data_IF_864689619876
#
_entry.id   IF_864689619876
#
_cell.length_a   1.000
_cell.length_b   1.000
_cell.length_c   1.000
_cell.angle_alpha   90.00
_cell.angle_beta   90.00
_cell.angle_gamma   90.00
#
_symmetry.space_group_name_H-M   'P 1'
#
loop_
_entity.id
_entity.type
_entity.pdbx_description
1 polymer ?
#
# COMPACT_ATOMS: atom_id res chain seq x y z
N UNK A 1 -15.47 72.26 19.02
CA UNK A 1 -15.93 73.15 19.53
C UNK A 1 -17.39 72.88 20.20
N UNK A 2 -17.67 73.71 21.38
CA UNK A 2 -19.00 73.89 22.36
C UNK A 2 -20.25 73.54 20.91
N UNK A 3 -21.46 73.08 21.40
CA UNK A 3 -21.61 72.49 22.72
C UNK A 3 -23.30 71.66 22.50
N UNK A 4 -23.72 71.10 23.30
CA UNK A 4 -24.71 70.13 23.53
C UNK A 4 -26.04 71.33 23.48
N UNK A 5 -27.65 70.34 23.29
CA UNK A 5 -28.31 70.71 24.74
C UNK A 5 -29.37 69.76 23.83
N UNK A 6 -30.26 68.67 24.85
CA UNK A 6 -31.49 68.59 25.45
C UNK A 6 -32.73 69.16 25.07
N UNK A 7 -34.21 68.41 25.09
CA UNK A 7 -34.74 67.44 25.90
C UNK A 7 -36.07 66.50 25.27
N UNK A 8 -36.74 65.72 25.04
CA UNK A 8 -37.31 65.02 27.12
C UNK A 8 -37.48 63.59 26.37
N UNK A 9 -37.54 62.87 27.60
CA UNK A 9 -38.74 62.76 28.20
C UNK A 9 -40.34 61.64 27.80
N UNK A 10 -40.13 60.51 28.13
CA UNK A 10 -41.41 59.17 27.68
C UNK A 10 -41.07 57.88 28.43
N UNK A 11 -42.40 57.79 29.30
CA UNK A 11 -41.83 56.75 29.78
C UNK A 11 -42.78 55.60 30.64
N UNK A 12 -42.59 54.46 30.68
CA UNK A 12 -43.58 53.59 31.61
C UNK A 12 -43.02 52.30 29.99
N UNK A 13 -42.97 51.05 30.18
CA UNK A 13 -43.10 50.33 31.73
C UNK A 13 -43.54 49.14 32.13
N UNK A 14 -42.16 47.98 31.80
CA UNK A 14 -42.92 46.21 32.59
C UNK A 14 -41.82 45.77 32.32
N UNK A 15 -41.56 45.01 33.85
CA UNK A 15 -40.20 43.94 33.78
C UNK A 15 -40.69 42.58 33.29
N UNK A 16 -40.43 41.58 32.77
CA UNK A 16 -40.38 40.00 33.24
C UNK A 16 -39.16 39.73 32.77
N UNK A 17 -37.99 38.79 33.74
CA UNK A 17 -37.85 37.51 33.39
C UNK A 17 -36.85 37.30 32.15
N UNK A 18 -35.33 36.64 31.87
CA UNK A 18 -34.89 37.13 31.27
C UNK A 18 -34.59 35.16 30.45
N UNK A 19 -34.43 34.64 29.47
CA UNK A 19 -34.06 33.14 29.34
C UNK A 19 -33.46 33.25 27.95
N UNK A 20 -31.99 32.54 28.33
CA UNK A 20 -31.10 32.64 27.16
C UNK A 20 -31.54 31.06 26.17
N UNK A 21 -31.16 31.96 24.75
CA UNK A 21 -30.72 30.89 23.50
C UNK A 21 -30.09 31.29 23.23
N UNK A 22 -29.10 30.20 22.95
CA UNK A 22 -27.73 30.15 22.40
C UNK A 22 -28.01 29.19 21.05
N UNK A 23 -28.86 29.35 20.23
CA UNK A 23 -28.86 28.61 19.02
C UNK A 23 -27.04 28.64 18.26
N UNK A 24 -26.42 27.46 18.76
CA UNK A 24 -25.61 27.02 17.72
C UNK A 24 -25.49 27.03 16.26
N UNK A 25 -24.84 26.29 15.75
CA UNK A 25 -25.58 26.15 14.10
C UNK A 25 -24.99 24.65 14.09
N UNK A 26 -25.71 23.80 13.50
CA UNK A 26 -25.99 22.66 13.06
C UNK A 26 -24.28 22.24 12.58
N UNK A 27 -23.40 21.19 12.74
CA UNK A 27 -22.39 20.76 12.01
C UNK A 27 -22.98 19.66 11.13
N UNK A 28 -22.75 19.79 9.93
CA UNK A 28 -23.33 18.65 9.10
C UNK A 28 -22.42 17.55 9.54
N UNK A 29 -22.99 16.50 9.80
CA UNK A 29 -23.05 15.03 10.47
C UNK A 29 -22.40 14.03 9.23
N UNK A 30 -21.31 14.15 8.80
CA UNK A 30 -20.52 12.94 7.98
C UNK A 30 -20.82 11.96 8.29
N UNK A 31 -21.67 10.71 8.78
CA UNK A 31 -21.54 9.58 8.53
C UNK A 31 -21.77 8.62 7.73
N UNK A 32 -20.88 8.16 7.59
CA UNK A 32 -20.55 6.72 6.39
C UNK A 32 -20.65 5.92 7.76
N UNK A 33 -21.61 5.40 7.86
CA UNK A 33 -22.08 4.18 8.58
C UNK A 33 -21.32 2.56 7.92
N UNK A 34 -20.69 2.03 9.21
CA UNK A 34 -20.48 0.39 8.24
C UNK A 34 -21.76 -0.39 8.39
N UNK A 35 -21.49 -1.54 7.41
CA UNK A 35 -22.71 -2.62 7.14
C UNK A 35 -23.37 -2.60 8.47
N UNK A 36 -24.83 -2.95 8.59
CA UNK A 36 -25.45 -2.95 9.40
C UNK A 36 -25.58 -4.31 10.81
N UNK A 37 -24.19 -4.84 10.23
CA UNK A 37 -24.18 -6.70 10.96
C UNK A 37 -23.44 -6.26 12.15
N UNK A 38 -23.84 -5.59 13.20
CA UNK A 38 -23.59 -5.09 14.40
C UNK A 38 -22.29 -5.88 15.22
N UNK A 39 -21.35 -6.13 15.29
CA UNK A 39 -20.15 -7.01 15.70
C UNK A 39 -20.77 -7.69 16.77
N UNK A 40 -21.40 -8.80 17.01
CA UNK A 40 -21.43 -9.63 18.05
C UNK A 40 -20.16 -10.46 18.82
N UNK A 41 -19.70 -9.36 19.90
CA UNK A 41 -18.88 -9.52 20.75
C UNK A 41 -18.06 -8.58 21.51
N UNK A 42 -17.01 -8.76 22.44
CA UNK A 42 -16.71 -7.73 23.18
C UNK A 42 -15.76 -7.45 22.18
N UNK A 43 -14.91 -8.05 21.81
CA UNK A 43 -13.60 -7.54 20.66
C UNK A 43 -12.51 -7.52 21.58
N UNK A 44 -11.56 -7.07 20.73
CA UNK A 44 -9.95 -6.90 21.44
C UNK A 44 -9.80 -4.91 21.29
N UNK A 45 -10.28 -4.36 22.17
CA UNK A 45 -9.59 -2.95 22.81
C UNK A 45 -8.09 -2.54 22.09
N UNK A 46 -7.59 -1.56 21.83
CA UNK A 46 -6.55 -1.16 21.23
C UNK A 46 -5.51 -1.45 22.61
N UNK A 47 -3.95 -1.88 21.86
CA UNK A 47 -3.50 -1.52 23.01
C UNK A 47 -1.90 -1.00 21.81
N UNK A 48 -1.83 -0.04 23.02
CA UNK A 48 -0.43 0.72 22.50
C UNK A 48 0.51 0.14 22.01
N UNK A 49 1.80 0.35 21.49
CA UNK A 49 2.92 -0.38 21.88
C UNK A 49 3.95 0.08 20.36
N UNK A 50 5.17 0.70 20.57
CA UNK A 50 5.48 1.05 19.19
C UNK A 50 6.12 0.44 17.74
N UNK A 51 6.78 -1.02 17.99
CA UNK A 51 6.04 -2.09 17.17
C UNK A 51 4.71 -2.23 16.73
N UNK A 52 4.87 -2.72 14.93
CA UNK A 52 3.33 -3.11 14.80
C UNK A 52 4.03 -4.28 14.01
N UNK A 53 3.38 -5.35 14.11
CA UNK A 53 3.19 -6.51 13.40
C UNK A 53 2.06 -6.60 12.22
N UNK A 54 2.41 -7.63 11.17
CA UNK A 54 1.30 -8.10 10.09
C UNK A 54 0.61 -9.28 10.71
N UNK A 55 -0.65 -9.56 10.11
CA UNK A 55 -0.94 -10.97 10.80
C UNK A 55 -1.55 -11.33 8.72
N UNK A 56 -0.80 -12.91 9.24
CA UNK A 56 -0.85 -13.77 8.16
C UNK A 56 -2.08 -13.72 7.14
N UNK A 57 -2.37 -13.78 6.11
CA UNK A 57 -3.63 -13.49 5.73
C UNK A 57 -4.19 -15.03 5.02
N UNK A 58 -4.37 -16.05 6.10
CA UNK A 58 -4.09 -17.17 5.87
C UNK A 58 -5.65 -18.12 5.07
N UNK A 59 -6.71 -17.23 4.98
CA UNK A 59 -7.54 -17.52 3.99
C UNK A 59 -7.36 -17.06 2.46
N UNK A 60 -5.82 -16.19 2.33
CA UNK A 60 -6.27 -15.25 1.13
C UNK A 60 -6.81 -14.41 0.65
N UNK A 61 -7.56 -13.39 1.57
CA UNK A 61 -8.29 -12.22 1.21
C UNK A 61 -7.60 -11.58 -0.03
N UNK A 62 -6.24 -10.77 -0.18
CA UNK A 62 -5.47 -10.12 -0.89
C UNK A 62 -5.20 -11.20 -2.23
N UNK A 63 -5.10 -10.26 -3.68
CA UNK A 63 -4.35 -11.15 -4.37
C UNK A 63 -2.68 -10.84 -4.51
N UNK A 64 -2.11 -11.75 -4.82
CA UNK A 64 -0.80 -11.53 -4.68
C UNK A 64 -0.07 -10.72 -5.37
N UNK A 65 0.14 -9.64 -4.99
CA UNK A 65 1.11 -8.53 -5.38
C UNK A 65 3.07 -8.78 -5.61
N UNK A 66 3.14 -9.61 -5.77
CA UNK A 66 4.83 -10.19 -6.30
C UNK A 66 5.76 -9.36 -6.81
N UNK A 67 6.46 -8.90 -6.40
CA UNK A 67 7.81 -8.23 -7.24
C UNK A 67 8.42 -8.84 -8.33
N UNK A 68 8.20 -8.43 -9.52
CA UNK A 68 8.65 -9.08 -10.81
C UNK A 68 9.23 -7.52 -11.93
N UNK A 69 10.37 -8.08 -13.04
CA UNK A 69 10.37 -7.21 -13.96
C UNK A 69 9.42 -7.59 -15.09
N UNK A 70 8.80 -5.72 -15.49
CA UNK A 70 8.14 -5.54 -16.62
C UNK A 70 9.39 -5.26 -17.79
N UNK A 71 9.12 -5.52 -18.99
CA UNK A 71 10.08 -5.84 -19.82
C UNK A 71 9.78 -5.16 -21.60
N UNK A 72 9.78 -4.49 -22.43
CA UNK A 72 9.56 -4.70 -23.85
C UNK A 72 10.02 -5.82 -24.36
N UNK A 73 9.40 -6.21 -25.10
CA UNK A 73 9.60 -7.75 -25.95
C UNK A 73 10.47 -7.32 -26.83
N UNK A 74 10.94 -6.18 -27.77
CA UNK A 74 12.10 -5.94 -28.24
C UNK A 74 13.05 -5.96 -27.75
N UNK A 75 13.58 -5.95 -26.54
CA UNK A 75 14.92 -6.29 -25.98
C UNK A 75 15.17 -7.30 -24.61
N UNK A 76 13.68 -8.16 -24.68
CA UNK A 76 13.79 -8.98 -23.78
C UNK A 76 14.45 -10.71 -23.63
N UNK A 77 16.25 -10.13 -24.65
CA UNK A 77 16.68 -11.25 -24.41
C UNK A 77 17.23 -11.93 -22.89
N UNK A 78 17.45 -13.54 -23.38
CA UNK A 78 18.00 -13.76 -21.98
C UNK A 78 18.61 -13.57 -20.83
N UNK A 79 19.77 -13.08 -21.31
CA UNK A 79 20.63 -12.40 -20.66
C UNK A 79 19.95 -11.14 -19.82
N UNK A 80 19.42 -10.37 -20.19
CA UNK A 80 18.79 -9.05 -19.75
C UNK A 80 17.41 -9.76 -18.76
N UNK A 81 16.85 -10.90 -18.63
CA UNK A 81 15.88 -10.74 -17.70
C UNK A 81 16.59 -11.79 -16.86
N UNK A 82 17.65 -12.61 -17.34
CA UNK A 82 18.41 -13.15 -16.27
C UNK A 82 18.91 -12.51 -15.43
N UNK A 83 19.86 -11.25 -15.52
CA UNK A 83 20.42 -10.37 -15.05
C UNK A 83 19.24 -9.63 -13.90
N UNK A 84 17.93 -8.86 -14.21
CA UNK A 84 16.58 -8.76 -13.36
C UNK A 84 16.42 -9.78 -12.79
N UNK A 85 16.35 -10.85 -13.18
CA UNK A 85 15.82 -11.81 -12.13
C UNK A 85 16.71 -12.62 -11.00
N UNK A 86 17.82 -12.04 -11.17
CA UNK A 86 18.74 -11.84 -9.72
C UNK A 86 18.55 -11.12 -8.46
N UNK A 87 17.68 -10.03 -9.07
CA UNK A 87 17.08 -9.13 -7.70
C UNK A 87 15.41 -9.99 -7.16
N UNK A 88 15.01 -10.72 -8.21
CA UNK A 88 13.96 -11.54 -7.86
C UNK A 88 14.31 -12.48 -6.98
N UNK A 89 15.23 -13.34 -7.19
CA UNK A 89 15.92 -14.06 -6.43
C UNK A 89 16.36 -14.10 -4.80
N UNK A 90 17.20 -12.93 -4.84
CA UNK A 90 17.45 -11.89 -3.46
C UNK A 90 16.34 -11.35 -2.68
N UNK A 91 15.09 -11.16 -3.27
CA UNK A 91 14.63 -10.41 -2.63
C UNK A 91 13.08 -11.06 -1.90
N UNK A 92 12.53 -10.98 -0.86
CA UNK A 92 11.65 -11.36 0.28
C UNK A 92 11.50 -10.42 0.97
N UNK A 93 10.15 -10.41 1.27
CA UNK A 93 9.25 -9.38 2.10
C UNK A 93 9.68 -8.80 3.28
N UNK A 94 10.97 -9.54 3.78
CA UNK A 94 11.49 -9.00 5.44
C UNK A 94 12.66 -8.24 5.01
N UNK A 95 13.05 -8.80 3.65
CA UNK A 95 14.61 -7.63 2.88
C UNK A 95 13.92 -6.43 2.09
N UNK A 96 13.00 -6.54 1.65
CA UNK A 96 11.84 -5.83 0.86
C UNK A 96 11.60 -4.81 2.34
N UNK A 97 10.80 -4.66 2.85
CA UNK A 97 10.77 -4.20 4.23
C UNK A 97 12.00 -3.32 5.23
N UNK A 98 13.18 -4.01 5.13
CA UNK A 98 14.61 -3.40 5.36
C UNK A 98 14.68 -2.20 4.62
N UNK A 99 14.75 -2.82 3.60
CA UNK A 99 15.17 -2.11 1.92
C UNK A 99 14.16 -0.40 1.93
N UNK A 100 12.77 -0.52 2.11
CA UNK A 100 12.22 0.09 2.53
C UNK A 100 12.26 1.35 3.64
N UNK A 101 12.64 1.12 4.41
CA UNK A 101 13.03 1.18 5.65
C UNK A 101 14.25 2.18 5.50
N UNK A 102 15.33 1.65 4.71
CA UNK A 102 16.30 2.53 4.76
C UNK A 102 16.20 3.93 3.66
N UNK A 103 14.82 3.77 3.19
CA UNK A 103 14.44 5.25 2.35
C UNK A 103 13.61 5.95 2.99
N UNK A 104 12.62 5.44 3.74
CA UNK A 104 11.22 5.92 4.06
C UNK A 104 11.50 6.44 5.54
N UNK A 105 12.73 5.78 6.49
CA UNK A 105 12.20 6.29 7.60
C UNK A 105 13.94 6.38 8.13
N UNK A 106 15.41 5.71 7.29
CA UNK A 106 16.32 6.37 7.40
C UNK A 106 16.81 7.67 6.77
N UNK A 107 16.31 7.63 5.44
CA UNK A 107 16.01 8.95 4.63
C UNK A 107 17.96 8.78 4.02
N UNK A 108 17.58 7.24 3.45
CA UNK A 108 18.81 7.47 2.48
C UNK A 108 18.42 7.77 1.01
N UNK A 109 18.84 8.07 -0.49
CA UNK A 109 18.39 7.74 -1.36
C UNK A 109 18.31 6.31 -1.63
N UNK A 110 17.11 6.38 -2.94
CA UNK A 110 16.66 5.15 -3.67
C UNK A 110 18.26 4.41 -3.87
N UNK A 111 18.73 4.86 -4.71
CA UNK A 111 20.33 4.94 -5.11
C UNK A 111 21.21 4.45 -3.95
N UNK A 112 21.43 4.82 -3.08
CA UNK A 112 22.20 4.37 -1.96
C UNK A 112 21.93 3.19 -1.04
N UNK A 113 20.59 3.38 -1.00
CA UNK A 113 19.99 2.34 -0.31
C UNK A 113 20.31 0.64 -1.17
N UNK A 114 19.55 0.74 -2.47
CA UNK A 114 19.84 -0.51 -3.81
C UNK A 114 21.70 -0.44 -3.94
N UNK A 115 22.71 0.32 -3.65
CA UNK A 115 23.95 -0.21 -3.61
C UNK A 115 24.26 -0.85 -2.33
N UNK A 116 23.74 -0.73 -1.50
CA UNK A 116 24.23 -1.55 -0.19
C UNK A 116 23.86 -2.61 -0.42
N UNK A 117 22.28 -2.94 -0.70
CA UNK A 117 21.58 -3.78 -0.52
C UNK A 117 21.83 -4.98 -2.05
N UNK A 118 22.63 -4.30 -2.92
CA UNK A 118 23.30 -5.20 -4.26
C UNK A 118 24.68 -5.24 -3.88
N UNK A 119 25.37 -4.67 -2.85
CA UNK A 119 26.42 -5.27 -1.99
C UNK A 119 26.63 -6.47 -1.27
N UNK A 120 25.59 -6.16 -0.33
CA UNK A 120 25.14 -6.93 0.96
C UNK A 120 24.58 -8.30 0.27
N UNK A 121 23.68 -8.57 -0.83
CA UNK A 121 23.33 -10.10 -1.42
C UNK A 121 23.93 -9.93 -2.58
N UNK A 122 24.62 -9.46 -3.09
CA UNK A 122 26.47 -9.66 -4.01
C UNK A 122 25.95 -9.79 -5.17
N UNK A 123 24.51 -9.07 -5.65
CA UNK A 123 23.84 -9.36 -6.45
C UNK A 123 24.29 -9.27 -7.78
N UNK A 124 25.56 -8.18 -8.33
CA UNK A 124 26.41 -8.79 -9.44
C UNK A 124 27.61 -9.63 -9.44
N UNK A 125 27.63 -10.78 -8.83
CA UNK A 125 28.22 -11.77 -9.05
C UNK A 125 27.69 -13.18 -10.16
N UNK A 126 28.21 -13.45 -10.71
CA UNK A 126 27.94 -14.57 -11.70
C UNK A 126 26.72 -13.47 -12.64
N UNK A 127 26.25 -12.62 -12.96
CA UNK A 127 25.57 -11.94 -13.95
C UNK A 127 26.38 -12.06 -15.14
N UNK A 128 25.55 -13.17 -16.40
CA UNK A 128 25.92 -13.09 -17.68
C UNK A 128 25.95 -11.85 -18.34
N UNK A 129 26.77 -11.92 -19.07
CA UNK A 129 27.33 -10.65 -20.35
C UNK A 129 26.14 -10.82 -21.63
N UNK A 130 25.30 -9.49 -21.59
CA UNK A 130 24.23 -9.76 -22.49
C UNK A 130 24.95 -8.96 -23.40
N UNK A 131 24.35 -8.28 -25.03
CA UNK A 131 24.80 -7.92 -25.74
C UNK A 131 25.11 -6.34 -25.78
N UNK A 132 25.18 -6.05 -24.69
CA UNK A 132 24.82 -4.17 -24.21
C UNK A 132 23.90 -3.26 -25.11
N UNK A 133 24.34 -1.94 -25.40
CA UNK A 133 23.33 -1.17 -25.66
C UNK A 133 22.72 -0.40 -24.04
N UNK A 134 21.86 0.27 -24.56
CA UNK A 134 21.53 1.32 -23.96
C UNK A 134 19.39 1.04 -23.19
N UNK A 135 19.67 0.71 -21.94
CA UNK A 135 18.16 0.61 -21.10
C UNK A 135 17.82 1.97 -19.92
N UNK A 136 16.75 2.47 -20.68
CA UNK A 136 16.02 3.10 -19.40
C UNK A 136 15.49 2.12 -18.79
N UNK A 137 15.60 2.09 -17.42
CA UNK A 137 14.46 1.78 -16.67
C UNK A 137 13.73 2.72 -15.68
N UNK A 138 12.30 2.65 -16.26
CA UNK A 138 11.45 3.31 -15.59
C UNK A 138 11.04 3.23 -14.51
N UNK A 139 10.84 4.35 -13.38
CA UNK A 139 10.44 4.44 -12.16
C UNK A 139 9.09 4.97 -12.15
N UNK A 140 8.24 4.33 -10.65
CA UNK A 140 6.80 4.85 -10.16
C UNK A 140 7.26 5.82 -9.37
N UNK A 141 6.24 6.83 -8.80
CA UNK A 141 6.29 7.96 -8.32
C UNK A 141 6.48 7.69 -6.79
N UNK A 142 6.89 6.20 -6.05
CA UNK A 142 6.99 6.13 -5.09
C UNK A 142 8.20 5.47 -4.59
N UNK A 143 8.67 5.22 -3.65
CA UNK A 143 9.85 4.90 -2.94
C UNK A 143 10.48 3.58 -3.36
N UNK A 144 10.00 2.40 -3.11
CA UNK A 144 9.71 1.49 -3.54
C UNK A 144 10.46 1.46 -4.72
N UNK A 145 9.28 1.43 -6.07
CA UNK A 145 9.58 1.38 -7.14
C UNK A 145 11.01 2.19 -7.94
N UNK A 146 11.17 3.36 -6.86
CA UNK A 146 12.47 4.00 -7.77
C UNK A 146 13.63 3.16 -7.41
N UNK A 147 13.39 2.40 -5.84
CA UNK A 147 14.72 1.69 -5.27
C UNK A 147 14.76 0.72 -6.22
N UNK A 148 13.77 -0.36 -6.35
CA UNK A 148 13.91 -1.75 -7.03
C UNK A 148 14.39 -0.87 -9.00
N UNK A 149 14.17 0.06 -9.24
CA UNK A 149 14.47 1.12 -10.77
C UNK A 149 16.43 0.68 -10.71
N UNK A 150 16.69 0.72 -9.46
CA UNK A 150 18.06 1.43 -9.17
C UNK A 150 18.70 -0.27 -8.67
N UNK A 151 17.79 -1.05 -7.91
CA UNK A 151 18.72 -2.74 -8.13
C UNK A 151 18.83 -3.00 -9.27
N UNK A 152 17.22 -2.82 -10.48
CA UNK A 152 17.85 -3.20 -11.82
C UNK A 152 19.04 -2.95 -12.36
N UNK A 153 19.28 -1.42 -12.29
CA UNK A 153 20.22 -0.22 -12.45
C UNK A 153 21.28 -1.31 -12.20
N UNK A 154 22.00 -1.55 -11.37
CA UNK A 154 22.95 -1.69 -10.91
C UNK A 154 23.24 -3.30 -11.92
N UNK A 155 22.30 -4.39 -11.79
CA UNK A 155 22.12 -5.84 -12.36
C UNK A 155 22.44 -5.79 -13.71
N UNK A 156 22.06 -5.05 -14.27
CA UNK A 156 22.09 -4.50 -16.14
C UNK A 156 23.36 -3.85 -16.03
N UNK A 157 24.02 -3.06 -15.18
CA UNK A 157 25.41 -2.47 -15.60
C UNK A 157 26.25 -3.43 -14.98
N UNK A 158 25.60 -4.55 -14.30
CA UNK A 158 26.50 -5.70 -14.26
C UNK A 158 26.88 -6.72 -15.53
N UNK A 159 25.43 -6.37 -16.60
CA UNK A 159 25.72 -7.35 -17.59
C UNK A 159 25.88 -6.86 -18.73
N UNK A 160 26.37 -5.64 -18.68
CA UNK A 160 26.84 -4.84 -19.69
C UNK A 160 26.35 -3.87 -20.48
N UNK A 161 24.99 -3.65 -20.07
CA UNK A 161 24.24 -2.46 -20.35
C UNK A 161 24.79 -0.83 -20.14
N UNK A 162 24.50 -0.11 -20.71
CA UNK A 162 24.73 1.73 -20.23
C UNK A 162 23.24 1.76 -19.84
N UNK A 163 22.71 2.11 -18.46
CA UNK A 163 21.85 2.18 -17.89
C UNK A 163 21.17 3.47 -17.73
N UNK A 164 20.22 3.68 -17.63
CA UNK A 164 19.75 5.11 -16.70
C UNK A 164 18.16 4.52 -16.23
N UNK A 165 18.14 5.13 -15.20
CA UNK A 165 16.74 5.21 -14.31
C UNK A 165 16.19 6.49 -14.32
N UNK A 166 14.46 6.52 -14.75
CA UNK A 166 14.40 7.62 -14.93
C UNK A 166 12.62 7.75 -14.52
N UNK A 167 12.60 8.57 -13.27
CA UNK A 167 10.80 8.86 -12.59
C UNK A 167 9.83 8.99 -14.16
N UNK A 168 9.14 8.38 -14.27
CA UNK A 168 7.99 8.70 -15.25
C UNK A 168 6.53 9.36 -14.64
N UNK A 169 6.20 8.48 -13.59
CA UNK A 169 4.91 9.00 -12.90
C UNK A 169 4.30 7.80 -12.52
N UNK A 170 3.02 7.81 -12.62
CA UNK A 170 1.90 6.75 -12.20
C UNK A 170 2.01 5.69 -13.27
N UNK A 171 1.46 4.72 -13.21
CA UNK A 171 1.02 3.42 -14.01
C UNK A 171 0.55 3.94 -15.81
N UNK A 172 -0.59 4.59 -15.58
CA UNK A 172 -1.29 5.12 -16.74
C UNK A 172 -0.29 6.27 -17.43
N UNK A 173 1.22 6.60 -16.62
CA UNK A 173 2.03 7.38 -18.19
C UNK A 173 3.03 5.93 -17.88
N UNK A 174 3.82 4.95 -17.60
CA UNK A 174 4.70 4.43 -17.65
C UNK A 174 4.41 3.00 -18.10
N UNK A 175 3.51 2.74 -18.15
CA UNK A 175 2.90 1.35 -19.04
C UNK A 175 3.28 1.50 -20.72
N UNK A 176 2.05 2.39 -20.53
CA UNK A 176 1.75 2.71 -21.62
C UNK A 176 3.46 3.40 -22.36
N UNK A 177 4.60 3.71 -22.26
CA UNK A 177 5.94 3.97 -22.20
C UNK A 177 6.70 2.91 -22.61
N UNK A 178 5.98 2.30 -21.76
CA UNK A 178 7.04 0.41 -21.37
C UNK A 178 6.77 -0.23 -23.24
N UNK A 179 5.33 -0.43 -23.14
CA UNK A 179 4.54 -0.78 -24.67
C UNK A 179 5.11 -0.49 -25.48
N UNK A 180 5.16 1.35 -25.86
CA UNK A 180 6.16 1.62 -27.03
C UNK A 180 7.82 1.40 -27.14
N UNK A 181 8.31 1.10 -26.06
CA UNK A 181 9.61 0.99 -25.83
C UNK A 181 10.64 2.55 -26.00
N UNK A 182 9.11 3.13 -25.27
CA UNK A 182 9.76 4.77 -25.06
C UNK A 182 10.97 4.89 -23.64
N UNK A 183 10.53 3.37 -22.82
CA UNK A 183 11.19 2.74 -21.68
C UNK A 183 11.30 1.35 -21.89
N UNK A 184 12.20 0.69 -21.41
CA UNK A 184 12.72 -0.83 -21.60
C UNK A 184 12.36 -1.81 -20.27
N UNK A 185 12.77 -1.22 -18.57
CA UNK A 185 12.11 -2.04 -17.81
C UNK A 185 11.23 -1.03 -17.26
N UNK A 186 10.85 -1.56 -15.73
CA UNK A 186 9.90 -1.21 -15.38
C UNK A 186 9.68 -2.40 -13.84
N UNK A 187 9.91 -1.60 -12.67
CA UNK A 187 9.70 -2.96 -11.45
C UNK A 187 8.60 -2.79 -11.26
N UNK A 188 7.52 -3.83 -11.56
CA UNK A 188 5.95 -4.35 -11.43
C UNK A 188 5.69 -5.01 -10.39
N UNK A 189 4.34 -5.16 -10.22
CA UNK A 189 3.57 -6.08 -9.10
C UNK A 189 2.44 -7.17 -9.92
N UNK A 190 2.28 -8.00 -9.52
CA UNK A 190 1.80 -9.19 -10.33
C UNK A 190 0.68 -9.25 -10.49
N UNK A 191 -0.50 -9.04 -9.44
CA UNK A 191 -1.79 -8.86 -9.57
C UNK A 191 -2.44 -7.56 -10.34
N UNK A 192 -1.88 -6.42 -9.40
CA UNK A 192 -2.31 -4.93 -10.29
C UNK A 192 -1.93 -4.75 -11.27
N UNK A 193 -0.78 -5.33 -12.02
CA UNK A 193 -0.42 -5.29 -13.25
C UNK A 193 -1.28 -6.30 -14.46
N UNK A 194 -1.32 -7.08 -14.00
CA UNK A 194 -2.16 -7.86 -14.30
C UNK A 194 -3.57 -7.33 -14.72
N UNK A 195 -4.46 -6.84 -14.04
CA UNK A 195 -5.96 -6.24 -13.83
C UNK A 195 -5.65 -5.06 -14.50
N UNK A 196 -4.10 -4.32 -14.47
CA UNK A 196 -4.26 -3.24 -15.43
C UNK A 196 -4.41 -3.39 -16.87
N UNK A 197 -3.69 -4.34 -16.96
CA UNK A 197 -3.60 -4.78 -18.57
C UNK A 197 -5.00 -5.71 -19.16
N UNK A 198 -5.08 -5.99 -18.20
CA UNK A 198 -6.87 -6.71 -18.41
C UNK A 198 -8.22 -5.47 -18.52
N UNK A 199 -8.15 -4.79 -17.51
CA UNK A 199 -8.66 -3.21 -17.53
C UNK A 199 -8.52 -2.15 -18.97
N UNK A 200 -7.43 -2.04 -19.70
CA UNK A 200 -6.71 -1.51 -20.62
C UNK A 200 -7.62 -2.33 -21.97
N UNK A 201 -7.52 -3.65 -22.41
CA UNK A 201 -7.73 -4.26 -23.10
C UNK A 201 -9.25 -4.53 -23.12
N UNK A 202 -10.22 -4.89 -22.05
CA UNK A 202 -11.44 -5.38 -22.05
C UNK A 202 -12.47 -4.04 -21.15
N UNK A 203 -11.87 -3.52 -20.91
CA UNK A 203 -12.69 -2.28 -20.91
C UNK A 203 -12.60 -2.83 -18.58
N UNK A 204 -13.20 -1.07 -18.36
CA UNK A 204 -13.80 -1.03 -16.83
C UNK A 204 -14.39 -2.00 -16.07
N UNK A 205 -14.99 -3.23 -16.75
CA UNK A 205 -16.20 -3.93 -16.27
C UNK A 205 -15.41 -5.39 -16.54
N UNK A 206 -14.51 -5.48 -17.31
CA UNK A 206 -13.76 -6.73 -17.02
C UNK A 206 -13.68 -7.42 -15.88
N UNK A 207 -13.92 -8.96 -16.04
CA UNK A 207 -13.65 -9.80 -14.86
C UNK A 207 -12.54 -10.01 -14.34
N UNK A 208 -12.11 -9.59 -12.73
CA UNK A 208 -10.70 -9.94 -12.36
C UNK A 208 -9.45 -11.00 -13.29
N UNK A 209 -8.71 -11.13 -13.25
CA UNK A 209 -8.32 -12.07 -14.13
C UNK A 209 -6.37 -12.70 -13.22
N UNK A 210 -6.63 -11.73 -11.77
CA UNK A 210 -5.62 -11.72 -11.14
C UNK A 210 -6.53 -12.89 -9.84
N UNK A 211 -5.98 -13.18 -8.90
CA UNK A 211 -5.82 -14.36 -7.64
C UNK A 211 -4.84 -14.13 -7.09
N UNK A 212 -5.21 -15.03 -5.57
CA UNK A 212 -4.07 -15.74 -4.39
C UNK A 212 -3.31 -16.35 -4.85
N UNK A 213 -3.45 -16.73 -6.00
CA UNK A 213 -2.68 -18.08 -6.47
C UNK A 213 -1.83 -17.51 -7.93
N UNK A 214 -0.02 -16.98 -6.91
CA UNK A 214 1.16 -16.84 -7.90
C UNK A 214 1.41 -17.38 -9.08
N UNK A 215 1.09 -18.26 -9.35
CA UNK A 215 1.16 -19.37 -11.03
C UNK A 215 -0.17 -18.57 -11.71
N UNK A 216 -1.14 -18.67 -11.05
CA UNK A 216 -2.70 -17.93 -11.86
C UNK A 216 -2.62 -16.53 -12.20
N UNK A 217 -1.80 -15.82 -11.32
CA UNK A 217 -1.60 -14.43 -11.57
C UNK A 217 -0.55 -13.76 -12.73
N UNK A 218 0.38 -14.87 -12.59
CA UNK A 218 1.87 -14.66 -13.52
C UNK A 218 1.29 -15.36 -14.86
N UNK A 219 0.69 -16.44 -14.73
CA UNK A 219 0.09 -16.44 -16.12
C UNK A 219 -1.29 -15.70 -16.67
N UNK A 220 -2.18 -15.40 -16.37
CA UNK A 220 -3.10 -14.19 -16.31
C UNK A 220 -2.09 -12.65 -17.46
N UNK A 221 -0.99 -12.36 -16.09
CA UNK A 221 -0.32 -11.39 -16.50
C UNK A 221 -0.15 -11.52 -17.89
N UNK A 222 1.35 -12.78 -17.75
CA UNK A 222 2.12 -13.21 -18.99
C UNK A 222 0.84 -13.12 -20.53
N UNK A 223 -0.28 -13.76 -20.34
CA UNK A 223 -1.35 -13.60 -21.23
C UNK A 223 -1.56 -12.43 -21.33
N UNK A 224 -1.78 -11.36 -21.02
CA UNK A 224 -1.93 -9.91 -21.27
C UNK A 224 -0.82 -9.45 -21.42
N UNK A 225 0.53 -9.45 -21.22
CA UNK A 225 2.13 -9.12 -21.37
C UNK A 225 2.12 -9.49 -22.84
N UNK A 226 2.00 -10.37 -23.42
CA UNK A 226 2.06 -11.00 -24.92
C UNK A 226 1.70 -10.14 -25.86
N UNK A 227 0.13 -9.82 -25.18
CA UNK A 227 -0.82 -8.84 -26.11
C UNK A 227 -0.08 -7.12 -26.29
N UNK A 228 0.25 -7.04 -25.14
CA UNK A 228 1.08 -5.70 -25.33
C UNK A 228 2.92 -5.19 -25.34
N UNK A 229 2.73 -6.25 -26.11
CA UNK A 229 4.45 -6.23 -26.17
C UNK A 229 5.45 -5.88 -24.75
N UNK A 230 5.14 -6.89 -23.89
CA UNK A 230 5.51 -6.70 -22.33
C UNK A 230 6.04 -8.01 -22.31
N UNK A 231 7.16 -8.60 -22.00
CA UNK A 231 7.63 -9.76 -21.37
C UNK A 231 7.45 -9.69 -19.64
N UNK A 232 7.55 -10.61 -18.77
CA UNK A 232 7.63 -10.42 -17.58
C UNK A 232 8.63 -11.49 -17.29
N UNK A 233 9.26 -11.27 -16.30
CA UNK A 233 10.38 -12.60 -15.61
C UNK A 233 9.91 -13.11 -14.76
N UNK A 234 10.93 -13.48 -14.24
CA UNK A 234 10.80 -14.63 -12.69
C UNK A 234 10.26 -13.47 -11.30
N UNK A 235 8.75 -13.74 -10.94
CA UNK A 235 8.38 -12.90 -9.44
C UNK A 235 9.51 -13.51 -8.41
N UNK A 236 9.46 -12.26 -7.39
CA UNK A 236 10.35 -12.43 -6.51
C UNK A 236 9.49 -13.14 -5.44
N UNK A 237 9.86 -13.67 -4.18
CA UNK A 237 9.42 -14.21 -2.90
C UNK A 237 8.61 -13.04 -1.97
N UNK A 238 9.05 -11.51 -2.28
CA UNK A 238 8.53 -10.25 -1.97
C UNK A 238 7.15 -10.12 -2.71
N UNK A 239 6.22 -9.19 -1.77
CA UNK A 239 4.95 -9.03 -1.80
C UNK A 239 4.82 -7.62 -1.20
N UNK A 240 4.65 -6.79 -1.79
CA UNK A 240 3.82 -5.00 -1.75
C UNK A 240 2.11 -5.25 -1.85
N UNK A 241 1.61 -5.37 -0.77
CA UNK A 241 -0.05 -5.56 -1.47
C UNK A 241 -0.40 -4.84 0.36
N UNK A 242 -1.63 -4.76 0.34
CA UNK A 242 -3.06 -4.39 0.95
C UNK A 242 -2.46 -6.03 2.35
N UNK A 243 -2.24 -5.63 3.54
CA UNK A 243 -1.97 -5.60 4.47
C UNK A 243 -3.09 -5.59 5.68
N UNK A 244 -2.83 -5.93 7.00
CA UNK A 244 -3.74 -5.83 8.25
C UNK A 244 -2.61 -5.96 9.37
N UNK A 245 -1.98 -4.17 10.00
CA UNK A 245 -0.96 -4.90 11.06
C UNK A 245 -1.81 -4.46 12.18
N UNK A 246 -1.25 -4.92 13.70
CA UNK A 246 -1.92 -4.55 14.66
C UNK A 246 -0.36 -4.24 15.46
N UNK A 247 -0.40 -3.97 16.59
CA UNK A 247 0.72 -3.54 17.47
C UNK A 247 1.27 -4.95 17.98
N UNK A 248 2.50 -4.85 18.26
CA UNK A 248 3.37 -6.60 18.92
C UNK A 248 2.32 -6.44 20.14
N UNK A 249 2.70 -5.89 21.24
CA UNK A 249 1.71 -6.29 22.41
C UNK A 249 0.08 -6.16 22.43
N UNK A 250 -0.75 -6.34 21.41
CA UNK A 250 -1.97 -6.44 21.07
C UNK A 250 -1.44 -7.85 20.61
N UNK A 251 -1.32 -7.99 19.24
CA UNK A 251 -1.08 -9.65 19.29
C UNK A 251 -0.49 -10.58 20.31
N UNK A 252 0.33 -10.08 20.89
CA UNK A 252 0.76 -10.97 22.52
C UNK A 252 -0.26 -11.23 23.11
N UNK A 253 -1.20 -10.25 23.61
CA UNK A 253 -1.96 -9.62 24.68
C UNK A 253 -3.45 -10.92 23.95
N UNK A 254 -3.39 -10.62 22.83
CA UNK A 254 -4.77 -11.69 22.36
C UNK A 254 -4.18 -12.84 22.00
N UNK A 255 -2.84 -13.18 21.80
CA UNK A 255 -2.40 -14.16 20.42
C UNK A 255 -2.77 -14.06 19.72
N UNK A 256 -2.69 -13.47 18.80
CA UNK A 256 -3.16 -13.50 17.21
C UNK A 256 -2.15 -12.89 16.27
N UNK A 257 -1.77 -14.08 15.27
CA UNK A 257 -0.85 -14.10 14.64
C UNK A 257 -1.57 -14.41 12.96
N UNK A 258 -2.59 -14.27 12.85
CA UNK A 258 -3.42 -14.69 11.12
C UNK A 258 -4.61 -13.92 11.40
N UNK A 259 -5.04 -13.56 10.17
CA UNK A 259 -6.18 -12.70 9.92
C UNK A 259 -7.76 -13.93 10.64
N UNK A 260 -8.10 -15.33 10.44
CA UNK A 260 -8.58 -16.10 10.92
C UNK A 260 -8.62 -15.86 12.83
N UNK A 261 -7.33 -15.87 13.39
CA UNK A 261 -7.37 -15.87 14.90
C UNK A 261 -8.03 -14.23 15.13
N UNK A 262 -7.71 -13.36 14.46
CA UNK A 262 -8.00 -12.40 14.81
C UNK A 262 -9.63 -12.20 14.88
N UNK A 263 -10.36 -12.29 13.21
CA UNK A 263 -11.78 -12.59 13.64
C UNK A 263 -12.09 -13.75 14.86
N UNK A 264 -11.75 -14.68 15.13
CA UNK A 264 -12.35 -15.56 16.07
C UNK A 264 -12.04 -15.18 17.45
N UNK A 265 -11.05 -14.42 17.68
CA UNK A 265 -10.87 -13.96 19.17
C UNK A 265 -11.03 -12.22 19.02
N UNK A 266 -11.03 -11.39 18.28
CA UNK A 266 -10.93 -10.43 18.28
C UNK A 266 -12.62 -8.94 17.20
N UNK A 267 -13.52 -10.11 16.55
CA UNK A 267 -14.43 -9.28 16.24
C UNK A 267 -15.26 -9.25 17.27
N UNK A 268 -15.80 -8.14 17.26
CA UNK A 268 -16.72 -7.35 18.64
C UNK A 268 -17.11 -6.02 18.67
N UNK A 269 -17.43 -5.40 19.49
CA UNK A 269 -17.28 -3.64 19.94
C UNK A 269 -16.17 -2.88 20.41
N UNK A 270 -15.55 -3.73 21.16
CA UNK A 270 -14.40 -2.51 21.51
C UNK A 270 -12.94 -2.53 20.49
N UNK A 271 -13.24 -3.23 19.38
CA UNK A 271 -12.09 -3.47 17.85
C UNK A 271 -12.64 -2.47 17.01
N UNK A 272 -11.32 -1.46 16.75
CA UNK A 272 -11.27 -0.40 16.20
C UNK A 272 -10.44 -0.78 15.03
N UNK A 273 -11.33 -0.71 13.57
CA UNK A 273 -10.49 -1.33 12.65
C UNK A 273 -9.97 0.42 11.98
N UNK A 274 -8.85 0.91 11.63
CA UNK A 274 -8.17 1.80 10.69
C UNK A 274 -8.02 1.59 9.14
N UNK A 275 -8.72 2.31 8.64
CA UNK A 275 -7.73 2.69 7.03
C UNK A 275 -8.44 3.91 6.56
N UNK A 276 -8.30 3.49 4.77
CA UNK A 276 -8.85 5.02 4.18
C UNK A 276 -10.34 5.04 3.91
N UNK A 277 -10.60 6.39 3.60
CA UNK A 277 -12.05 6.60 3.65
C UNK A 277 -13.24 5.32 3.04
N UNK A 278 -12.14 4.65 1.91
CA UNK A 278 -13.45 3.64 1.08
C UNK A 278 -12.98 2.48 1.82
N UNK A 279 -12.36 1.64 2.64
CA UNK A 279 -12.51 0.92 3.37
C UNK A 279 -13.34 -0.07 3.18
N UNK A 280 -14.58 0.77 4.27
CA UNK A 280 -15.61 -0.16 4.72
C UNK A 280 -16.61 -1.01 3.31
N UNK A 281 -16.06 -0.16 2.15
CA UNK A 281 -16.87 -0.75 1.23
C UNK A 281 -16.22 -1.34 -0.24
N UNK A 282 -14.46 -1.18 0.16
CA UNK A 282 -13.69 -2.41 -0.46
C UNK A 282 -13.87 -3.72 -0.15
N UNK A 283 -13.58 -4.70 -1.35
CA UNK A 283 -13.45 -6.03 -1.27
C UNK A 283 -12.42 -6.66 -0.86
N UNK A 284 -10.85 -5.68 -1.22
CA UNK A 284 -9.63 -6.10 -0.27
C UNK A 284 -10.02 -5.47 0.84
N UNK A 285 -10.43 -4.49 1.66
CA UNK A 285 -10.18 -3.97 2.89
C UNK A 285 -11.38 -4.87 3.57
N UNK A 286 -12.32 -3.58 4.72
CA UNK A 286 -13.18 -4.17 5.67
C UNK A 286 -14.57 -5.29 4.89
N UNK A 287 -14.80 -4.70 3.55
CA UNK A 287 -16.12 -5.68 2.87
C UNK A 287 -15.64 -6.93 3.13
N UNK A 288 -14.18 -7.18 2.42
CA UNK A 288 -13.60 -8.89 2.44
C UNK A 288 -13.31 -9.20 3.77
N UNK A 289 -12.87 -8.78 4.76
CA UNK A 289 -12.69 -8.58 5.71
C UNK A 289 -14.10 -9.69 6.83
N UNK A 290 -15.02 -8.78 6.19
CA UNK A 290 -16.28 -9.55 6.65
C UNK A 290 -16.61 -10.94 5.80
N UNK A 291 -16.82 -10.68 4.43
CA UNK A 291 -17.12 -11.84 3.47
C UNK A 291 -16.28 -12.99 3.90
N UNK A 292 -14.80 -12.62 4.08
CA UNK A 292 -13.84 -13.94 4.07
C UNK A 292 -13.75 -14.87 5.51
N UNK A 293 -13.84 -13.78 6.15
CA UNK A 293 -12.86 -13.89 7.50
C UNK A 293 -14.05 -13.84 8.98
N UNK A 294 -15.67 -13.33 8.65
CA UNK A 294 -15.92 -13.11 9.63
C UNK A 294 -15.91 -12.16 10.50
N UNK A 295 -14.91 -11.02 10.36
CA UNK A 295 -14.33 -10.29 11.29
C UNK A 295 -15.10 -9.27 11.08
N UNK A 296 -16.03 -8.54 12.27
CA UNK A 296 -16.74 -7.36 12.14
C UNK A 296 -16.19 -6.01 13.60
N UNK A 297 -15.62 -5.53 13.10
CA UNK A 297 -14.90 -4.32 14.02
C UNK A 297 -16.02 -3.77 14.49
N UNK A 298 -15.94 -3.24 15.74
CA UNK A 298 -16.90 -2.28 16.75
C UNK A 298 -17.24 -0.66 15.92
N UNK A 299 -16.04 0.02 15.53
CA UNK A 299 -15.97 1.31 14.90
C UNK A 299 -14.76 1.15 13.51
N UNK A 300 -14.89 1.79 12.99
CA UNK A 300 -14.00 2.25 11.67
C UNK A 300 -13.59 3.38 12.17
N UNK A 301 -12.35 3.96 11.79
CA UNK A 301 -11.34 5.05 11.84
C UNK A 301 -10.73 5.24 10.46
N UNK A 302 -11.31 6.47 9.91
CA UNK A 302 -11.04 6.93 8.68
C UNK A 302 -9.95 7.82 8.69
N UNK A 303 -8.24 7.29 8.09
CA UNK A 303 -7.27 7.60 8.29
C UNK A 303 -6.48 7.75 6.77
N UNK A 304 -5.03 7.20 6.83
CA UNK A 304 -4.55 7.13 5.76
C UNK A 304 -4.34 5.71 5.24
N UNK A 305 -3.97 5.12 3.52
CA UNK A 305 -3.66 3.96 3.25
C UNK A 305 -2.22 3.52 3.93
N UNK A 306 -2.38 2.68 4.92
CA UNK A 306 -0.73 2.89 5.19
C UNK A 306 -0.31 3.71 5.88
N UNK A 307 -0.62 4.60 5.92
CA UNK A 307 0.19 5.48 6.06
C UNK A 307 0.43 6.23 7.56
N UNK A 308 1.71 7.65 8.10
CA UNK A 308 1.69 8.03 9.41
C UNK A 308 0.47 8.17 10.01
N UNK A 309 -0.74 8.53 9.85
CA UNK A 309 -2.04 8.18 10.69
C UNK A 309 -2.56 6.83 11.07
N UNK A 310 -2.46 6.23 10.35
CA UNK A 310 -2.98 4.89 10.34
C UNK A 310 -1.69 4.08 11.51
N UNK A 311 -0.90 4.43 11.51
CA UNK A 311 0.57 3.90 12.14
C UNK A 311 0.85 4.01 13.27
N UNK A 312 0.44 5.22 13.56
CA UNK A 312 0.59 6.48 14.77
C UNK A 312 -1.37 5.77 15.46
N UNK A 313 -2.34 5.73 15.23
CA UNK A 313 -3.25 5.41 15.33
C UNK A 313 -3.31 3.67 16.17
N UNK A 314 -2.14 2.91 15.52
CA UNK A 314 -2.25 1.56 16.20
C UNK A 314 -1.75 1.74 17.17
N UNK A 315 0.03 2.45 17.46
CA UNK A 315 1.13 3.09 18.23
C UNK A 315 0.54 3.31 19.72
N UNK A 316 -0.29 4.65 19.04
CA UNK A 316 -0.97 5.38 20.55
C UNK A 316 -2.22 4.43 20.87
N UNK A 317 -2.78 3.50 20.66
CA UNK A 317 -3.62 2.26 20.63
C UNK A 317 -4.96 2.90 20.94
N UNK A 318 -4.85 4.19 19.49
CA UNK A 318 -6.78 4.49 19.47
C UNK A 318 -7.46 3.48 18.01
N UNK A 319 -6.15 2.67 17.30
CA UNK A 319 -6.73 1.54 16.71
C UNK A 319 -6.20 0.06 17.06
N UNK A 320 -6.93 -0.92 17.32
CA UNK A 320 -7.03 -2.23 17.37
C UNK A 320 -6.09 -2.67 16.21
N UNK A 321 -6.32 -2.59 14.90
CA UNK A 321 -6.28 -3.36 13.27
C UNK A 321 -6.32 -1.93 12.35
N UNK A 322 -5.34 -2.10 11.62
CA UNK A 322 -5.01 -1.03 10.87
C UNK A 322 -4.22 -1.35 9.21
N UNK A 323 -5.29 -1.44 8.20
CA UNK A 323 -4.45 -1.66 6.66
C UNK A 323 -3.22 -0.99 6.47
N UNK A 324 -2.21 -1.47 5.91
CA UNK A 324 -0.85 -1.41 5.81
C UNK A 324 -0.35 -1.80 4.80
N UNK A 325 0.54 -1.08 4.09
CA UNK A 325 0.96 -2.51 2.98
C UNK A 325 2.24 -3.58 3.66
N UNK A 326 2.18 -4.91 2.62
CA UNK A 326 3.33 -5.53 3.40
C UNK A 326 4.70 -5.15 3.14
N UNK A 327 5.11 -4.31 2.62
CA UNK A 327 6.51 -4.36 2.53
C UNK A 327 6.86 -3.10 3.38
N UNK A 328 5.91 -2.51 3.83
CA UNK A 328 6.58 -1.25 4.35
C UNK A 328 7.41 -1.05 5.54
N UNK A 329 8.28 -0.23 5.16
CA UNK A 329 9.76 -0.10 6.08
C UNK A 329 9.34 0.67 7.61
N UNK A 330 8.34 0.72 7.99
CA UNK A 330 7.39 0.85 9.64
C UNK A 330 7.34 -0.62 10.50
N UNK A 331 7.17 -1.22 9.08
CA UNK A 331 7.15 -3.24 9.78
C UNK A 331 8.31 -3.45 10.41
N UNK A 332 9.44 -2.99 9.98
CA UNK A 332 10.89 -3.59 10.50
C UNK A 332 10.87 -3.47 11.62
N UNK A 333 11.80 -5.37 12.16
CA UNK A 333 12.34 -5.09 13.67
C UNK A 333 13.09 -4.71 14.07
N UNK A 334 12.79 -3.81 14.74
CA UNK A 334 14.38 -3.13 15.49
C UNK A 334 15.38 -4.10 16.26
#
# INVERSE_FOLDING_TARGET
MRARTRLAIGAVGALTAAGFLTGCGDAGSSGTDAPQQGASGAGCAPVAGDQLVVLADDKKLQNTDNILPAVNAKVATPPLIAALDKVSAALDTPKLIGLNKAVDVDRKTPKNAAEEFATANTLTQGVEKGPGGTIVVGAGNFSESRTLAELYRITLTAAGYQVKVQQIGNRELYEPALEKGEIQVVPEYAATMAEFLNTRANGKDAQPVSSPELEKTVAALKASGDKAGITFGTPSAAQDQNAFAVTKAFADKYGVSTLSELAAKCSGSATVLAGPPECPQRPKCQAGLVEVYDFKAGAFSSLDAGGPQTKNALKTGSASVGLVFSSDGALAAS
#
